data_IF_087859752493
#
_entry.id   IF_087859752493
#
_cell.length_a   1.000
_cell.length_b   1.000
_cell.length_c   1.000
_cell.angle_alpha   90.00
_cell.angle_beta   90.00
_cell.angle_gamma   90.00
#
_symmetry.space_group_name_H-M   'P 1'
#
loop_
_entity.id
_entity.type
_entity.pdbx_description
1 polymer ?
#
# COMPACT_ATOMS: atom_id res chain seq x y z
N UNK A 1 1.91 -9.61 -14.34
CA UNK A 1 1.16 -7.73 -14.81
C UNK A 1 2.64 -7.24 -14.29
N UNK A 2 3.11 -6.29 -14.96
CA UNK A 2 4.47 -5.19 -14.73
C UNK A 2 5.06 -4.80 -13.95
N UNK A 3 5.93 -4.93 -13.75
CA UNK A 3 7.01 -4.04 -12.16
C UNK A 3 6.64 -2.78 -12.56
N UNK A 4 5.75 -1.66 -11.31
CA UNK A 4 5.30 -0.76 -11.29
C UNK A 4 6.69 0.44 -11.21
N UNK A 5 6.87 1.24 -11.83
CA UNK A 5 7.76 2.13 -11.29
C UNK A 5 7.87 3.01 -9.89
N UNK A 6 6.85 2.32 -8.95
CA UNK A 6 6.47 2.98 -7.57
C UNK A 6 8.01 3.54 -6.93
N UNK A 7 7.59 5.18 -6.30
CA UNK A 7 8.57 5.73 -5.17
C UNK A 7 7.93 5.72 -3.85
N UNK A 8 8.53 6.08 -3.08
CA UNK A 8 7.95 5.87 -1.84
C UNK A 8 7.11 7.14 -1.29
N UNK A 9 6.36 7.01 -0.65
CA UNK A 9 5.10 8.08 -0.90
C UNK A 9 4.15 7.83 -1.79
N UNK A 10 4.11 6.95 -2.96
CA UNK A 10 2.81 6.80 -3.41
C UNK A 10 1.74 5.90 -2.73
N UNK A 11 0.91 6.00 -3.74
CA UNK A 11 0.05 5.20 -3.08
C UNK A 11 -0.90 4.59 -4.34
N UNK A 12 -0.96 3.28 -3.72
CA UNK A 12 -1.49 1.69 -4.49
C UNK A 12 -2.73 1.58 -3.98
N UNK A 13 -3.68 0.91 -4.83
CA UNK A 13 -4.94 0.30 -4.04
C UNK A 13 -4.76 -1.01 -4.14
N UNK A 14 -5.00 -1.96 -2.85
CA UNK A 14 -5.49 -3.36 -2.96
C UNK A 14 -6.32 -3.83 -4.13
N UNK A 15 -6.39 -5.11 -4.16
CA UNK A 15 -7.30 -5.59 -5.43
C UNK A 15 -8.59 -6.48 -4.44
N UNK A 16 -9.60 -6.82 -4.31
CA UNK A 16 -10.68 -6.71 -3.45
C UNK A 16 -10.32 -8.06 -2.71
N UNK A 17 -9.15 -8.99 -3.33
CA UNK A 17 -8.72 -10.54 -3.18
C UNK A 17 -8.01 -10.43 -2.02
N UNK A 18 -7.00 -9.35 -2.18
CA UNK A 18 -6.31 -9.37 -1.26
C UNK A 18 -6.35 -9.32 0.30
N UNK A 19 -6.66 -10.45 0.96
CA UNK A 19 -6.87 -10.86 1.87
C UNK A 19 -8.07 -9.98 2.33
N UNK A 20 -9.22 -10.59 1.65
CA UNK A 20 -10.80 -9.94 1.72
C UNK A 20 -10.79 -9.11 2.78
N UNK A 21 -11.04 -10.23 3.83
CA UNK A 21 -11.64 -9.72 5.40
C UNK A 21 -10.80 -8.48 6.32
N UNK A 22 -9.46 -8.17 6.06
CA UNK A 22 -8.56 -7.21 6.49
C UNK A 22 -8.19 -5.87 4.94
N UNK A 23 -8.10 -6.51 4.05
CA UNK A 23 -7.39 -5.46 3.57
C UNK A 23 -7.65 -5.24 1.93
N UNK A 24 -8.81 -5.82 1.80
CA UNK A 24 -9.50 -6.05 0.26
C UNK A 24 -9.86 -4.26 0.14
N UNK A 25 -9.21 -4.11 -1.14
CA UNK A 25 -9.90 -2.30 -1.68
C UNK A 25 -8.60 -1.49 -0.66
N UNK A 26 -7.83 -1.72 0.51
CA UNK A 26 -7.26 -1.05 0.89
C UNK A 26 -6.13 -0.29 0.42
N UNK A 27 -6.22 1.51 0.68
CA UNK A 27 -5.57 2.07 -0.14
C UNK A 27 -3.93 2.35 0.75
N UNK A 28 -2.75 1.52 0.40
CA UNK A 28 -1.55 1.86 0.93
C UNK A 28 -0.79 2.58 0.87
N UNK A 29 0.20 3.43 1.36
CA UNK A 29 1.02 4.44 1.03
C UNK A 29 2.25 3.19 1.13
N UNK A 30 2.94 3.32 -0.50
CA UNK A 30 4.58 2.80 -0.60
C UNK A 30 5.27 3.22 0.50
N UNK A 31 6.13 2.79 1.14
CA UNK A 31 7.60 3.21 1.80
C UNK A 31 8.64 2.85 1.21
N UNK A 32 8.54 0.95 0.70
CA UNK A 32 9.72 0.79 -0.01
C UNK A 32 9.35 0.14 -1.55
N UNK A 33 9.69 0.07 -2.79
CA UNK A 33 9.45 -0.71 -3.76
C UNK A 33 10.25 -1.73 -4.01
N UNK A 34 9.76 -2.74 -4.44
CA UNK A 34 10.75 -3.75 -3.96
C UNK A 34 10.23 -4.95 -5.84
N UNK A 35 11.50 -5.60 -5.93
CA UNK A 35 11.49 -6.26 -6.93
C UNK A 35 9.99 -6.83 -7.45
N UNK A 36 9.50 -7.88 -6.69
CA UNK A 36 8.29 -8.51 -6.32
C UNK A 36 7.20 -7.94 -5.96
N UNK A 37 6.92 -6.44 -5.83
CA UNK A 37 6.49 -5.92 -5.29
C UNK A 37 6.50 -4.51 -4.54
N UNK A 38 5.29 -4.05 -3.88
CA UNK A 38 5.97 -3.34 -2.64
C UNK A 38 5.63 -3.41 -1.36
N UNK A 39 6.48 -2.75 -0.24
CA UNK A 39 6.19 -2.25 1.03
C UNK A 39 5.16 -1.43 1.77
N UNK A 40 4.16 -1.25 2.69
CA UNK A 40 4.32 0.12 2.91
C UNK A 40 2.97 0.06 3.98
N UNK A 41 2.46 1.10 4.30
CA UNK A 41 1.30 1.03 5.43
C UNK A 41 0.20 1.54 5.13
N UNK A 42 -0.84 0.91 5.54
CA UNK A 42 -2.34 1.18 5.32
C UNK A 42 -2.34 2.05 6.72
N UNK A 43 -4.02 3.12 6.60
CA UNK A 43 -4.63 3.39 8.07
C UNK A 43 -5.41 2.92 8.66
N UNK A 44 -5.33 1.84 9.67
CA UNK A 44 -6.03 1.65 10.65
C UNK A 44 -7.00 2.55 11.34
N UNK A 45 -8.59 2.38 10.76
CA UNK A 45 -9.59 3.29 11.56
C UNK A 45 -9.84 3.71 12.85
N UNK A 46 -9.16 2.75 13.74
CA UNK A 46 -9.41 2.26 14.79
C UNK A 46 -7.48 3.24 15.72
N UNK A 47 -7.69 4.07 16.38
CA UNK A 47 -6.25 4.26 17.28
C UNK A 47 -5.45 4.85 16.71
N UNK A 48 -5.71 5.53 15.58
CA UNK A 48 -4.27 5.79 14.52
C UNK A 48 -3.30 5.47 14.77
N UNK A 49 -3.67 4.14 14.26
CA UNK A 49 -2.39 3.35 14.24
C UNK A 49 -2.59 3.10 12.33
N UNK A 50 -1.30 2.72 12.18
CA UNK A 50 -0.98 1.83 11.15
C UNK A 50 -0.38 0.58 11.23
N UNK A 51 -0.99 0.01 9.57
CA UNK A 51 -0.74 -2.06 9.57
C UNK A 51 0.58 -1.97 8.27
N UNK A 52 1.15 -2.37 8.47
CA UNK A 52 2.44 -2.68 7.31
C UNK A 52 1.94 -3.88 6.82
N UNK A 53 2.19 -4.16 5.12
CA UNK A 53 1.79 -4.63 4.41
C UNK A 53 2.73 -5.06 3.23
N UNK A 54 2.51 -6.05 2.44
CA UNK A 54 3.73 -6.49 1.36
C UNK A 54 3.14 -6.94 0.61
N UNK A 55 2.24 -6.50 -0.59
CA UNK A 55 1.23 -7.31 -1.62
C UNK A 55 2.21 -7.22 -2.30
N UNK A 56 2.46 -8.16 -4.02
CA UNK A 56 2.60 -8.33 -4.84
C UNK A 56 2.55 -7.81 -5.44
N UNK A 57 3.29 -7.19 -7.00
CA UNK A 57 2.67 -6.71 -7.97
C UNK A 57 1.17 -6.83 -8.76
N UNK A 58 1.12 -8.15 -8.41
CA UNK A 58 -0.37 -8.87 -9.37
C UNK A 58 -1.52 -8.28 -8.00
N UNK A 59 -0.90 -7.85 -6.96
CA UNK A 59 -2.19 -7.44 -5.98
C UNK A 59 -2.52 -6.27 -5.70
N UNK A 60 -2.22 -5.01 -6.70
CA UNK A 60 -2.56 -3.70 -6.33
C UNK A 60 -2.66 -3.47 -7.51
N UNK A 61 -2.78 -1.92 -7.65
CA UNK A 61 -3.03 -0.60 -8.87
C UNK A 61 -2.38 0.46 -8.29
N UNK A 62 -1.52 1.10 -8.78
CA UNK A 62 -0.97 2.68 -8.33
C UNK A 62 -2.46 3.40 -9.03
N UNK A 63 -2.46 4.35 -7.90
CA UNK A 63 -3.30 5.67 -7.53
C UNK A 63 -2.43 6.96 -7.85
N UNK A 64 -1.80 7.05 -7.26
CA UNK A 64 -0.77 8.54 -7.38
C UNK A 64 -0.23 8.34 -6.06
N UNK A 65 -0.06 10.28 -5.68
CA UNK A 65 0.91 10.62 -4.75
C UNK A 65 0.04 10.63 -3.01
N UNK A 66 0.73 10.23 -2.15
CA UNK A 66 0.06 10.48 -0.93
C UNK A 66 -0.14 12.47 -0.60
N UNK A 67 -0.73 13.13 -0.85
CA UNK A 67 -1.33 14.34 -0.25
C UNK A 67 -0.27 14.95 1.17
N UNK A 68 -0.08 13.23 2.26
CA UNK A 68 0.51 13.59 3.57
C UNK A 68 0.94 12.06 4.08
N UNK A 69 1.90 12.63 4.80
CA UNK A 69 2.84 11.39 4.92
C UNK A 69 2.50 11.29 6.63
N UNK A 70 2.47 10.10 7.19
CA UNK A 70 2.38 9.57 8.32
C UNK A 70 3.71 9.79 9.00
N UNK A 71 4.73 10.51 10.22
CA UNK A 71 5.34 10.71 10.83
C UNK A 71 5.55 9.61 11.42
N UNK A 72 6.35 8.28 10.70
CA UNK A 72 5.99 6.92 11.85
C UNK A 72 7.69 7.41 12.19
N UNK A 73 7.40 7.08 13.64
CA UNK A 73 8.57 7.17 14.29
C UNK A 73 9.59 5.78 14.53
#
# INVERSE_FOLDING_TARGET
MEPMDLKPGMVVQLRPEYQPDVFGGAFMVVTEPKPWGAQGYCHCLKGRSVAYIRPKWADMELIGMAAWLAKIK
#
